data_IF_709632572666
#
_entry.id   IF_709632572666
#
_cell.length_a   1.000
_cell.length_b   1.000
_cell.length_c   1.000
_cell.angle_alpha   90.00
_cell.angle_beta   90.00
_cell.angle_gamma   90.00
#
_symmetry.space_group_name_H-M   'P 1'
#
loop_
_entity.id
_entity.type
_entity.pdbx_description
1 polymer ?
#
# COMPACT_ATOMS: atom_id res chain seq x y z
N UNK A 1 -8.62 7.33 16.13
CA UNK A 1 -9.18 6.77 16.12
C UNK A 1 -9.83 5.62 14.62
N UNK A 2 -10.06 4.39 15.30
CA UNK A 2 -10.42 3.15 14.37
C UNK A 2 -11.66 3.18 14.09
N UNK A 3 -12.36 3.51 12.70
CA UNK A 3 -13.54 3.60 12.51
C UNK A 3 -14.29 2.05 12.73
N UNK A 4 -15.52 2.00 12.81
CA UNK A 4 -16.06 0.54 13.32
C UNK A 4 -16.09 -0.55 11.90
N UNK A 5 -16.54 0.47 10.87
CA UNK A 5 -16.53 -0.23 9.26
C UNK A 5 -16.34 1.02 8.58
N UNK A 6 -15.56 0.37 7.35
CA UNK A 6 -15.17 1.24 6.41
C UNK A 6 -15.69 0.65 4.90
N UNK A 7 -16.61 1.65 4.12
CA UNK A 7 -16.88 1.28 2.93
C UNK A 7 -15.73 1.32 1.78
N UNK A 8 -15.37 0.66 1.26
CA UNK A 8 -14.21 0.91 -0.03
C UNK A 8 -14.57 1.22 -1.66
N UNK A 9 -15.10 2.10 -2.03
CA UNK A 9 -15.76 2.45 -3.29
C UNK A 9 -14.24 3.15 -4.39
N UNK A 10 -14.15 2.08 -4.78
CA UNK A 10 -13.12 2.23 -6.28
C UNK A 10 -13.34 2.93 -7.45
N UNK A 11 -14.82 3.40 -7.62
CA UNK A 11 -15.46 4.43 -8.30
C UNK A 11 -15.24 5.82 -7.43
N UNK A 12 -14.81 5.83 -6.18
CA UNK A 12 -14.48 7.68 -5.71
C UNK A 12 -12.83 7.66 -6.25
N UNK A 13 -12.02 6.70 -7.12
CA UNK A 13 -10.73 6.94 -6.85
C UNK A 13 -10.56 7.80 -8.92
N UNK A 14 -11.56 7.62 -9.55
CA UNK A 14 -11.68 7.93 -10.77
C UNK A 14 -11.66 9.67 -10.80
N UNK A 15 -11.98 10.32 -10.13
CA UNK A 15 -11.73 11.80 -10.23
C UNK A 15 -10.79 12.42 -9.41
N UNK A 16 -9.54 11.49 -9.37
CA UNK A 16 -8.07 11.60 -8.62
C UNK A 16 -7.04 11.79 -9.32
N UNK A 17 -6.63 12.89 -9.56
CA UNK A 17 -5.31 13.33 -10.57
C UNK A 17 -4.53 12.27 -10.16
N UNK A 18 -4.03 12.25 -11.55
CA UNK A 18 -2.91 10.96 -11.64
C UNK A 18 -2.14 10.82 -11.04
N UNK A 19 -1.26 12.46 -10.96
CA UNK A 19 -0.46 12.62 -9.70
C UNK A 19 -0.58 11.99 -7.98
N UNK A 20 -2.03 12.31 -7.84
CA UNK A 20 -2.30 12.02 -6.35
C UNK A 20 -2.82 10.22 -6.73
N UNK A 21 -2.94 8.99 -8.09
CA UNK A 21 -2.69 8.07 -8.08
C UNK A 21 -1.60 7.47 -7.89
N UNK A 22 -0.19 8.67 -8.47
CA UNK A 22 1.31 7.87 -8.60
C UNK A 22 1.67 8.37 -6.83
N UNK A 23 1.63 8.91 -6.37
CA UNK A 23 1.70 9.42 -4.89
C UNK A 23 0.76 8.12 -4.05
N UNK A 24 0.09 7.75 -4.09
CA UNK A 24 -0.96 6.73 -3.61
C UNK A 24 -0.12 5.32 -3.48
N UNK A 25 0.37 5.35 -4.98
CA UNK A 25 0.93 3.85 -5.20
C UNK A 25 2.40 3.46 -4.67
N UNK A 26 2.92 4.88 -4.67
CA UNK A 26 4.41 4.99 -3.89
C UNK A 26 4.39 5.07 -2.47
N UNK A 27 3.27 5.82 -1.77
CA UNK A 27 2.96 5.52 -0.24
C UNK A 27 2.61 4.38 0.40
N UNK A 28 1.71 3.43 -0.44
CA UNK A 28 1.69 2.39 0.19
C UNK A 28 2.79 0.92 -0.66
N UNK A 29 3.29 1.47 -1.36
CA UNK A 29 4.57 0.36 -1.46
C UNK A 29 5.37 1.04 -0.41
N UNK A 30 5.89 1.78 -0.19
CA UNK A 30 6.79 2.36 1.13
C UNK A 30 6.10 2.02 2.86
N UNK A 31 4.81 1.82 2.63
CA UNK A 31 4.36 1.18 3.80
C UNK A 31 4.45 -0.15 3.76
N UNK A 32 4.50 -0.57 3.15
CA UNK A 32 4.92 -2.24 2.92
C UNK A 32 6.65 -2.58 3.02
N UNK A 33 7.45 -1.71 2.74
CA UNK A 33 8.54 -1.80 3.40
C UNK A 33 9.17 -1.17 3.90
N UNK A 34 8.48 -0.21 4.76
CA UNK A 34 8.76 -0.11 6.09
C UNK A 34 8.23 -1.17 7.06
N UNK A 35 8.05 -2.07 6.63
CA UNK A 35 7.29 -3.35 7.34
C UNK A 35 8.33 -4.36 7.20
N UNK A 36 8.42 -4.25 6.08
CA UNK A 36 9.45 -5.80 5.23
C UNK A 36 11.03 -5.26 5.39
N UNK A 37 11.35 -4.44 5.11
CA UNK A 37 13.08 -4.18 4.95
C UNK A 37 13.52 -4.04 6.20
N UNK A 38 13.46 -4.30 7.67
CA UNK A 38 14.24 -4.33 9.16
C UNK A 38 14.67 -5.63 9.22
N UNK A 39 15.19 -5.82 10.00
CA UNK A 39 15.89 -6.87 10.47
C UNK A 39 15.48 -8.34 10.49
N UNK A 40 15.94 -9.07 10.22
CA UNK A 40 15.94 -10.99 10.04
C UNK A 40 14.73 -11.23 11.51
N UNK A 41 14.15 -11.74 11.17
CA UNK A 41 12.84 -12.46 12.16
C UNK A 41 12.38 -13.40 11.59
N UNK A 42 12.18 -14.89 12.50
CA UNK A 42 11.27 -15.85 11.82
C UNK A 42 9.76 -15.87 11.32
N UNK A 43 9.72 -14.96 10.43
CA UNK A 43 8.48 -14.32 10.18
C UNK A 43 8.10 -14.23 8.31
N UNK A 44 8.41 -15.71 8.36
CA UNK A 44 8.29 -16.29 6.69
C UNK A 44 6.57 -15.73 6.21
N UNK A 45 5.77 -15.75 6.94
CA UNK A 45 4.36 -15.75 6.85
C UNK A 45 4.14 -13.89 5.99
N UNK A 46 4.34 -13.03 6.82
CA UNK A 46 4.30 -11.83 6.64
C UNK A 46 5.33 -11.66 5.61
N UNK A 47 6.83 -12.08 5.46
CA UNK A 47 7.30 -11.66 4.25
C UNK A 47 6.54 -12.30 3.15
N UNK A 48 5.90 -13.40 3.01
CA UNK A 48 5.38 -13.49 2.05
C UNK A 48 3.53 -12.84 1.35
N UNK A 49 3.28 -12.66 2.50
CA UNK A 49 2.17 -11.07 2.35
C UNK A 49 2.67 -10.33 2.06
N UNK A 50 3.86 -9.34 2.49
CA UNK A 50 4.18 -8.19 2.30
C UNK A 50 4.84 -8.34 0.59
N UNK A 51 5.80 -9.41 0.09
CA UNK A 51 6.43 -9.84 -1.10
C UNK A 51 5.18 -9.80 -2.38
N UNK A 52 3.71 -10.25 -1.92
CA UNK A 52 2.94 -10.56 -2.65
C UNK A 52 2.00 -9.17 -3.17
N UNK A 53 2.26 -8.52 -2.00
CA UNK A 53 1.76 -6.54 -1.96
C UNK A 53 2.69 -5.96 -2.49
N UNK A 54 4.10 -5.74 -2.36
CA UNK A 54 5.01 -4.95 -3.67
C UNK A 54 4.50 -5.46 -5.34
N UNK A 55 4.72 -6.77 -5.27
CA UNK A 55 4.80 -7.67 -6.55
C UNK A 55 3.31 -6.95 -7.13
N UNK A 56 2.26 -6.94 -6.83
CA UNK A 56 0.68 -6.23 -6.92
C UNK A 56 0.67 -4.92 -7.28
N UNK A 57 1.96 -4.35 -6.36
CA UNK A 57 1.78 -2.64 -6.48
C UNK A 57 2.86 -2.31 -7.81
N UNK A 58 3.83 -2.89 -7.95
CA UNK A 58 4.51 -3.04 -9.38
C UNK A 58 4.28 -3.16 -10.26
N UNK A 59 3.08 -4.17 -10.32
CA UNK A 59 2.24 -4.26 -11.52
C UNK A 59 1.06 -3.67 -12.28
N UNK A 60 0.59 -3.25 -11.23
CA UNK A 60 -0.82 -2.14 -11.00
C UNK A 60 -0.08 -0.74 -11.58
N UNK A 61 0.72 -0.37 -10.71
CA UNK A 61 1.14 1.33 -10.43
C UNK A 61 1.34 2.07 -12.08
N UNK A 62 2.26 0.81 -12.55
CA UNK A 62 2.26 1.67 -14.30
C UNK A 62 0.99 1.99 -15.01
N UNK A 63 -0.02 0.62 -14.84
CA UNK A 63 -1.78 0.35 -15.33
C UNK A 63 -2.26 1.41 -14.57
N UNK A 64 -2.35 1.48 -13.57
CA UNK A 64 -3.17 3.26 -12.50
C UNK A 64 -2.76 4.39 -13.53
N UNK A 65 -1.85 4.64 -13.88
CA UNK A 65 -1.35 6.03 -13.86
C UNK A 65 -1.84 6.07 -16.17
N UNK A 66 -2.35 5.08 -16.58
CA UNK A 66 -2.72 5.43 -17.69
C UNK A 66 -4.49 5.54 -17.72
N UNK A 67 -4.55 6.68 -18.23
CA UNK A 67 -6.14 7.15 -18.15
C UNK A 67 -6.96 6.16 -18.85
N UNK A 68 -6.92 4.90 -18.81
CA UNK A 68 -7.95 3.93 -18.94
C UNK A 68 -8.16 2.69 -18.35
N UNK A 69 -7.35 3.63 -16.89
CA UNK A 69 -7.24 2.25 -15.90
C UNK A 69 -9.04 2.05 -15.75
N UNK A 70 -9.25 0.73 -15.75
CA UNK A 70 -10.40 0.37 -15.30
C UNK A 70 -10.89 -0.17 -13.91
N UNK A 71 -11.88 -0.21 -13.37
CA UNK A 71 -12.56 -0.69 -12.05
C UNK A 71 -11.31 -1.26 -11.63
N UNK A 72 -11.26 -2.90 -12.14
CA UNK A 72 -10.37 -3.64 -10.86
C UNK A 72 -8.86 -3.33 -10.85
N UNK A 73 -8.28 -2.34 -11.87
CA UNK A 73 -6.83 -1.90 -11.25
C UNK A 73 -7.09 -1.19 -10.22
N UNK A 74 -8.07 -0.30 -10.16
CA UNK A 74 -8.39 1.10 -8.94
C UNK A 74 -9.13 0.36 -7.95
N UNK A 75 -9.71 -1.05 -7.35
CA UNK A 75 -10.06 -1.71 -6.64
C UNK A 75 -8.72 -2.27 -6.04
N UNK A 76 -7.67 -3.15 -7.28
CA UNK A 76 -6.53 -3.37 -6.57
C UNK A 76 -5.48 -2.86 -6.05
N UNK A 77 -5.59 -1.36 -6.56
CA UNK A 77 -4.73 -0.60 -5.73
C UNK A 77 -5.51 -0.32 -4.40
N UNK A 78 -6.55 0.45 -3.97
CA UNK A 78 -7.38 0.56 -3.07
C UNK A 78 -7.35 -0.81 -1.90
N UNK A 79 -7.55 -1.97 -2.67
CA UNK A 79 -7.35 -2.74 -1.65
C UNK A 79 -5.48 -3.70 -0.58
N UNK A 80 -4.56 -3.03 -1.98
CA UNK A 80 -3.16 -3.00 -2.16
C UNK A 80 -3.23 -2.02 -0.52
N UNK A 81 -3.51 -1.12 -0.88
CA UNK A 81 -3.26 0.02 -0.53
C UNK A 81 -3.53 -0.03 1.28
N UNK A 82 -4.98 -0.60 1.44
CA UNK A 82 -5.83 -0.98 2.86
C UNK A 82 -4.68 -1.96 3.46
N UNK A 83 -4.37 -3.06 2.68
CA UNK A 83 -3.76 -3.92 3.05
C UNK A 83 -2.44 -3.72 3.62
N UNK A 84 -1.87 -3.10 3.38
CA UNK A 84 -0.65 -2.36 3.34
C UNK A 84 -0.18 -1.82 4.70
N UNK A 85 -1.53 -1.56 5.21
CA UNK A 85 -1.27 -0.89 6.73
C UNK A 85 -2.53 -0.81 7.83
N UNK A 86 -2.94 -1.80 7.43
CA UNK A 86 -4.22 -3.07 7.99
C UNK A 86 -3.79 -3.79 9.55
N UNK A 87 -2.71 -3.75 9.49
CA UNK A 87 -1.90 -4.61 10.80
C UNK A 87 -0.95 -5.78 10.29
N UNK A 88 -2.22 -6.11 9.55
CA UNK A 88 -1.80 -7.81 8.82
C UNK A 88 -0.16 -7.81 8.73
N UNK A 89 0.79 -7.34 7.83
CA UNK A 89 1.80 -7.51 6.81
C UNK A 89 3.02 -7.13 8.58
N UNK A 90 2.45 -5.70 9.33
CA UNK A 90 3.05 -5.91 10.47
C UNK A 90 3.01 -7.04 11.94
N UNK A 91 2.11 -7.85 11.93
CA UNK A 91 2.25 -8.58 12.67
C UNK A 91 2.94 -9.59 13.32
N UNK A 92 4.00 -9.05 14.74
CA UNK A 92 4.69 -10.08 15.09
C UNK A 92 6.13 -10.07 14.13
N UNK A 93 6.34 -8.53 13.61
CA UNK A 93 7.78 -8.40 13.04
C UNK A 93 8.02 -6.89 13.27
N UNK A 94 9.46 -6.67 13.37
CA UNK A 94 9.78 -5.68 13.85
C UNK A 94 9.73 -4.37 12.18
N UNK A 95 8.97 -2.53 12.75
CA UNK A 95 8.84 -2.20 12.23
C UNK A 95 9.65 -0.83 12.19
N UNK A 96 9.87 -0.03 10.93
CA UNK A 96 10.87 1.17 10.96
C UNK A 96 10.01 1.96 10.05
N UNK A 97 9.68 3.01 10.32
CA UNK A 97 8.82 4.46 9.99
C UNK A 97 9.14 5.23 9.68
N UNK A 98 11.00 5.14 9.45
CA UNK A 98 11.94 6.23 9.68
C UNK A 98 11.64 7.04 8.00
N UNK A 99 11.31 6.42 6.71
CA UNK A 99 10.94 7.08 5.82
C UNK A 99 9.36 8.10 5.48
N UNK A 100 8.44 7.42 6.62
CA UNK A 100 7.40 8.32 6.55
C UNK A 100 7.64 9.34 8.56
N UNK A 101 8.31 9.32 9.20
CA UNK A 101 9.03 10.37 9.87
C UNK A 101 9.67 11.84 9.00
N UNK A 102 10.46 11.27 8.37
CA UNK A 102 11.20 12.12 7.80
C UNK A 102 10.47 13.02 6.81
N UNK A 103 9.41 12.33 6.15
CA UNK A 103 8.37 12.76 5.09
C UNK A 103 7.50 13.81 5.96
N UNK A 104 7.13 13.42 7.60
CA UNK A 104 6.12 14.33 8.01
C UNK A 104 6.95 15.62 8.72
N UNK A 105 8.32 15.62 8.16
CA UNK A 105 8.97 17.01 9.23
C UNK A 105 9.37 17.78 8.00
N UNK A 106 9.16 17.89 6.58
CA UNK A 106 9.28 18.57 5.43
C UNK A 106 8.43 18.88 5.22
#
# INVERSE_FOLDING_TARGET
>A
VFPQFSVLDPNKTFSLPTRQLANGVVDAFVHVMEQYLTYPVNAQVQDRFAEGLLQTLIEIGPKILDDSADYDTRADLMWAASMALNGLVGAGVPQDWSTHLIGHEL
#
